data_IF_695207165256
#
_entry.id   IF_695207165256
#
_cell.length_a   1.000
_cell.length_b   1.000
_cell.length_c   1.000
_cell.angle_alpha   90.00
_cell.angle_beta   90.00
_cell.angle_gamma   90.00
#
_symmetry.space_group_name_H-M   'P 1'
#
loop_
_entity.id
_entity.type
_entity.pdbx_description
1 polymer ?
#
# COMPACT_ATOMS: atom_id res chain seq x y z
N UNK A 1 -22.13 -12.82 -11.35
CA UNK A 1 -20.01 -12.85 -11.45
C UNK A 1 -20.15 -11.76 -12.57
N UNK A 2 -19.37 -11.09 -12.83
CA UNK A 2 -19.29 -10.57 -14.15
C UNK A 2 -17.95 -11.41 -14.24
N UNK A 3 -17.55 -11.99 -15.93
CA UNK A 3 -16.52 -13.12 -15.98
C UNK A 3 -15.43 -12.01 -16.68
N UNK A 4 -14.34 -12.04 -16.17
CA UNK A 4 -13.10 -11.34 -16.51
C UNK A 4 -12.81 -11.34 -18.02
N UNK A 5 -12.85 -10.43 -18.52
CA UNK A 5 -12.32 -10.65 -20.27
C UNK A 5 -10.55 -11.43 -20.19
N UNK A 6 -10.76 -12.54 -21.29
CA UNK A 6 -9.50 -12.97 -21.03
C UNK A 6 -8.54 -11.71 -21.59
N UNK A 7 -7.14 -11.72 -21.26
CA UNK A 7 -6.45 -11.30 -21.77
C UNK A 7 -6.31 -9.72 -20.89
N UNK A 8 -7.06 -9.13 -19.88
CA UNK A 8 -7.13 -7.79 -19.30
C UNK A 8 -6.27 -7.54 -18.84
N UNK A 9 -5.40 -8.13 -18.27
CA UNK A 9 -4.28 -8.32 -17.61
C UNK A 9 -2.65 -8.69 -17.81
N UNK A 10 -2.00 -7.57 -18.49
CA UNK A 10 -0.47 -8.02 -18.54
C UNK A 10 0.40 -7.94 -17.25
N UNK A 11 1.10 -9.08 -17.05
CA UNK A 11 1.74 -9.36 -15.41
C UNK A 11 3.15 -9.52 -15.85
N UNK A 12 3.64 -9.33 -17.41
CA UNK A 12 4.98 -10.11 -17.79
C UNK A 12 5.79 -9.15 -16.96
N UNK A 13 5.34 -7.72 -16.98
CA UNK A 13 6.62 -6.57 -16.19
C UNK A 13 6.34 -6.20 -14.84
N UNK A 14 5.29 -7.42 -13.88
CA UNK A 14 5.62 -7.68 -12.69
C UNK A 14 6.91 -8.23 -12.28
N UNK A 15 7.92 -7.98 -12.16
CA UNK A 15 9.65 -8.65 -11.82
C UNK A 15 10.10 -7.87 -11.08
N UNK A 16 10.79 -7.87 -10.41
CA UNK A 16 11.92 -7.83 -9.70
C UNK A 16 12.69 -6.52 -10.18
N UNK A 17 13.06 -6.70 -11.36
CA UNK A 17 13.64 -5.41 -11.53
C UNK A 17 13.01 -4.46 -12.27
N UNK A 18 11.87 -4.31 -11.87
CA UNK A 18 10.60 -3.40 -12.16
C UNK A 18 10.30 -2.60 -10.83
N UNK A 19 11.18 -1.76 -10.13
CA UNK A 19 10.63 -1.01 -9.16
C UNK A 19 10.93 0.22 -9.25
N UNK A 20 10.24 1.08 -8.75
CA UNK A 20 9.32 1.32 -8.41
C UNK A 20 8.11 1.42 -9.64
N UNK A 21 6.61 0.78 -9.49
CA UNK A 21 5.64 0.74 -9.96
C UNK A 21 4.62 0.89 -9.53
N UNK A 22 4.29 1.03 -8.15
CA UNK A 22 3.08 1.75 -7.51
C UNK A 22 2.63 2.99 -8.04
N UNK A 23 1.70 3.81 -8.45
CA UNK A 23 1.47 5.54 -9.05
C UNK A 23 2.77 6.20 -9.76
N UNK A 24 3.83 5.50 -9.58
CA UNK A 24 5.12 5.95 -10.08
C UNK A 24 6.05 5.26 -10.37
N UNK A 25 6.63 5.23 -11.92
CA UNK A 25 7.99 4.58 -11.79
C UNK A 25 9.32 5.19 -11.50
N UNK A 26 10.63 4.81 -12.07
CA UNK A 26 12.05 5.26 -11.55
C UNK A 26 11.74 6.51 -12.28
N UNK A 27 11.34 7.14 -13.88
CA UNK A 27 11.59 8.24 -14.58
C UNK A 27 11.07 8.91 -14.40
N UNK A 28 9.12 8.95 -13.46
CA UNK A 28 8.31 9.34 -12.96
C UNK A 28 8.68 10.20 -11.88
N UNK A 29 9.44 9.53 -10.96
CA UNK A 29 9.88 9.93 -9.56
C UNK A 29 11.37 11.46 -9.67
N UNK A 30 12.19 10.47 -10.85
CA UNK A 30 13.50 11.42 -11.66
C UNK A 30 12.47 13.22 -11.92
N UNK A 31 11.40 12.79 -13.27
CA UNK A 31 10.60 13.80 -13.80
C UNK A 31 10.16 14.74 -12.59
N UNK A 32 9.58 14.25 -11.42
CA UNK A 32 8.68 15.24 -10.69
C UNK A 32 10.03 15.59 -9.54
N UNK A 33 10.91 14.99 -9.46
CA UNK A 33 12.32 15.77 -8.35
C UNK A 33 12.91 17.09 -9.40
N UNK A 34 12.94 16.71 -10.75
CA UNK A 34 13.17 18.09 -11.35
C UNK A 34 12.50 19.06 -11.55
N UNK A 35 11.30 19.04 -11.27
CA UNK A 35 9.47 19.67 -11.41
C UNK A 35 10.03 20.53 -10.18
N UNK A 36 10.18 19.78 -8.99
CA UNK A 36 10.15 20.03 -7.73
C UNK A 36 11.15 21.24 -7.39
N UNK A 37 12.24 20.65 -8.14
CA UNK A 37 13.88 21.54 -7.13
C UNK A 37 14.11 22.92 -8.71
N UNK A 38 13.05 22.94 -9.59
CA UNK A 38 12.76 24.09 -10.18
C UNK A 38 11.81 25.11 -10.10
N UNK A 39 11.05 24.70 -8.51
CA UNK A 39 9.69 25.12 -8.44
C UNK A 39 8.82 25.77 -9.79
N UNK A 40 8.70 24.39 -10.40
CA UNK A 40 8.01 24.67 -12.11
C UNK A 40 6.56 25.10 -12.17
N UNK A 41 6.25 24.74 -10.89
CA UNK A 41 4.88 25.05 -10.75
C UNK A 41 4.33 25.60 -8.80
N UNK A 42 3.76 26.49 -8.84
CA UNK A 42 3.06 26.97 -7.37
C UNK A 42 2.45 25.75 -6.51
N UNK A 43 1.76 24.76 -6.75
CA UNK A 43 0.60 23.99 -6.40
C UNK A 43 2.01 22.44 -6.45
N UNK A 44 2.79 22.51 -6.90
CA UNK A 44 3.40 20.76 -7.04
C UNK A 44 4.57 21.34 -5.90
N UNK A 45 4.75 22.48 -5.79
CA UNK A 45 5.54 23.16 -4.63
C UNK A 45 4.92 23.28 -3.26
N UNK A 46 3.95 23.63 -3.60
CA UNK A 46 2.75 23.61 -2.22
C UNK A 46 2.60 22.29 -1.40
N UNK A 47 2.76 21.31 -2.96
CA UNK A 47 2.11 19.88 -2.10
C UNK A 47 3.88 18.87 -1.85
N UNK A 48 4.15 19.16 -2.00
CA UNK A 48 5.50 18.63 -1.76
C UNK A 48 6.12 19.23 -0.60
N UNK A 49 6.24 20.64 -0.18
CA UNK A 49 6.14 20.53 0.87
C UNK A 49 5.20 20.61 1.98
N UNK A 50 4.16 20.53 1.63
CA UNK A 50 3.27 19.51 2.47
C UNK A 50 3.18 18.15 3.14
N UNK A 51 3.60 17.45 1.98
CA UNK A 51 3.99 16.03 2.30
C UNK A 51 5.07 15.72 3.06
N UNK A 52 6.45 16.79 2.84
CA UNK A 52 7.47 17.13 3.47
C UNK A 52 7.73 17.32 4.89
N UNK A 53 6.32 18.59 5.09
CA UNK A 53 6.04 18.89 6.65
C UNK A 53 5.78 18.16 7.14
N UNK A 54 4.63 17.27 6.95
CA UNK A 54 4.31 15.84 7.53
C UNK A 54 4.89 14.43 8.05
N UNK A 55 6.02 14.48 6.77
CA UNK A 55 7.17 13.60 6.81
C UNK A 55 7.54 13.89 8.24
N UNK A 56 8.46 15.04 8.05
CA UNK A 56 9.38 15.62 9.36
C UNK A 56 8.78 15.90 10.86
N UNK A 57 7.23 16.26 10.50
CA UNK A 57 6.35 16.49 12.05
C UNK A 57 6.04 15.16 12.54
N UNK A 58 5.20 14.41 11.61
CA UNK A 58 4.78 12.73 11.75
C UNK A 58 5.33 11.35 11.64
N UNK A 59 5.82 11.68 10.19
CA UNK A 59 6.40 10.37 9.71
C UNK A 59 8.02 9.87 10.45
N UNK A 60 8.02 10.86 10.85
CA UNK A 60 9.85 10.85 11.77
C UNK A 60 9.88 10.11 13.23
N UNK A 61 8.20 10.56 13.38
CA UNK A 61 8.08 10.05 15.29
C UNK A 61 8.87 9.04 15.28
N UNK A 62 9.44 9.29 16.28
CA UNK A 62 10.54 8.16 17.09
C UNK A 62 9.54 7.47 17.71
N UNK A 63 8.59 7.12 18.13
CA UNK A 63 7.67 6.10 18.96
C UNK A 63 7.73 5.41 18.43
N UNK A 64 7.89 3.55 18.44
CA UNK A 64 7.94 2.52 17.77
C UNK A 64 6.43 2.02 17.28
N UNK A 65 6.29 1.59 16.15
CA UNK A 65 4.75 1.33 16.16
C UNK A 65 4.43 -0.31 16.81
N UNK A 66 3.47 -0.26 17.64
CA UNK A 66 3.20 -1.13 18.25
C UNK A 66 1.95 -1.51 18.12
N UNK A 67 1.75 -3.39 18.11
CA UNK A 67 0.58 -3.94 18.01
C UNK A 67 -0.85 -3.15 19.29
N UNK A 68 -1.60 -2.55 19.11
CA UNK A 68 -2.47 -2.00 20.11
C UNK A 68 -3.62 -1.97 19.67
N UNK A 69 -4.78 -2.37 19.82
CA UNK A 69 -6.63 -1.76 19.63
C UNK A 69 -6.69 -0.83 20.44
N UNK A 70 -7.71 -0.46 19.91
CA UNK A 70 -8.55 1.09 20.40
C UNK A 70 -8.95 0.81 21.35
N UNK A 71 -9.36 1.66 22.00
CA UNK A 71 -10.56 2.13 23.38
C UNK A 71 -11.56 0.89 23.58
N UNK A 72 -12.42 0.59 22.53
CA UNK A 72 -13.08 -0.63 22.07
C UNK A 72 -12.78 -2.06 22.14
N UNK A 73 -11.45 -2.00 21.84
CA UNK A 73 -10.68 -3.10 22.00
C UNK A 73 -11.12 -4.19 20.64
N UNK A 74 -11.07 -3.55 19.82
CA UNK A 74 -11.69 -4.06 18.59
C UNK A 74 -10.56 -3.83 17.59
N UNK A 75 -9.99 -2.88 16.99
CA UNK A 75 -9.26 -2.21 15.91
C UNK A 75 -7.83 -1.89 16.29
N UNK A 76 -7.09 -2.08 15.33
CA UNK A 76 -5.08 -1.64 14.96
C UNK A 76 -5.51 0.01 14.23
N UNK A 77 -6.40 0.50 13.85
CA UNK A 77 -6.86 1.50 12.87
C UNK A 77 -6.06 2.90 13.09
N UNK A 78 -5.80 3.41 14.37
CA UNK A 78 -4.91 4.34 14.58
C UNK A 78 -3.42 4.12 14.40
N UNK A 79 -3.25 2.86 14.68
CA UNK A 79 -1.95 2.25 14.18
C UNK A 79 -1.68 1.83 12.87
N UNK A 80 -2.87 1.26 12.37
CA UNK A 80 -2.33 1.15 10.81
C UNK A 80 -2.32 2.48 9.78
N UNK A 81 -3.22 3.32 10.31
CA UNK A 81 -3.31 4.55 10.08
C UNK A 81 -1.98 5.79 10.12
N UNK A 82 -1.29 5.35 11.27
CA UNK A 82 0.12 6.18 11.50
C UNK A 82 1.44 5.49 10.77
N UNK A 83 1.13 4.08 10.60
CA UNK A 83 2.23 3.40 9.69
C UNK A 83 1.91 3.91 8.17
N UNK A 84 0.47 3.65 7.46
CA UNK A 84 0.59 4.34 6.79
C UNK A 84 1.09 5.40 6.33
N UNK A 85 0.92 6.93 7.26
CA UNK A 85 1.40 7.82 6.85
C UNK A 85 2.93 8.19 7.31
N UNK A 86 3.62 7.06 8.18
CA UNK A 86 4.63 7.78 8.38
C UNK A 86 5.65 6.44 6.79
N UNK A 87 5.43 5.66 6.52
CA UNK A 87 6.18 4.63 5.49
C UNK A 87 5.92 5.17 4.16
N UNK A 88 4.63 6.31 3.74
CA UNK A 88 4.60 6.51 2.77
C UNK A 88 5.22 7.43 2.90
N UNK A 89 5.20 8.49 3.62
CA UNK A 89 5.69 10.29 3.36
C UNK A 89 7.47 10.05 3.66
N UNK A 90 7.70 8.85 4.60
CA UNK A 90 9.24 8.55 4.24
C UNK A 90 9.89 7.69 3.17
N UNK A 91 8.81 7.41 2.42
CA UNK A 91 9.59 6.87 0.91
C UNK A 91 9.23 7.88 0.40
N UNK A 92 8.31 8.74 0.20
CA UNK A 92 8.37 9.93 -0.85
C UNK A 92 9.41 10.50 -0.28
N UNK A 93 9.94 11.05 0.49
CA UNK A 93 10.94 11.84 0.90
C UNK A 93 12.15 11.22 0.99
N UNK A 94 12.49 10.04 0.76
CA UNK A 94 13.55 9.83 0.35
C UNK A 94 14.03 9.62 -1.11
N UNK A 95 12.52 9.34 -2.09
CA UNK A 95 12.56 9.43 -3.36
C UNK A 95 13.22 11.11 -3.89
N UNK A 96 12.50 11.80 -2.65
CA UNK A 96 12.92 13.21 -3.36
C UNK A 96 13.74 13.68 -2.73
N UNK A 97 15.03 13.90 -1.93
CA UNK A 97 16.01 14.01 -1.13
C UNK A 97 17.00 12.95 -1.10
N UNK A 98 17.14 11.71 -1.29
CA UNK A 98 17.92 10.61 -0.91
C UNK A 98 18.71 10.82 0.39
N UNK A 99 17.96 11.52 1.31
CA UNK A 99 18.56 11.64 2.74
C UNK A 99 18.39 9.80 3.42
N UNK A 100 19.49 9.33 3.81
CA UNK A 100 19.08 7.98 4.22
C UNK A 100 18.35 8.13 5.36
N UNK A 101 18.59 8.90 6.14
CA UNK A 101 17.38 8.92 7.70
C UNK A 101 15.84 8.54 6.93
N UNK A 102 15.34 9.06 6.27
CA UNK A 102 14.03 8.46 5.76
C UNK A 102 13.98 6.94 4.97
N UNK A 103 15.17 6.70 4.34
CA UNK A 103 14.72 5.16 4.29
C UNK A 103 14.83 4.51 5.58
N UNK A 104 15.84 4.61 6.18
CA UNK A 104 16.14 3.85 8.01
C UNK A 104 14.31 3.87 8.74
N UNK A 105 13.71 5.04 8.56
CA UNK A 105 12.47 5.35 9.50
C UNK A 105 11.76 4.54 8.90
N UNK A 106 11.35 4.32 7.42
CA UNK A 106 10.63 3.52 6.61
C UNK A 106 10.97 2.00 6.82
N UNK A 107 11.48 1.49 6.63
CA UNK A 107 12.13 0.08 6.59
C UNK A 107 12.05 0.05 8.29
N UNK A 108 12.69 0.54 9.23
CA UNK A 108 12.14 0.59 10.69
C UNK A 108 10.92 0.55 10.93
N UNK A 109 9.79 1.32 10.33
CA UNK A 109 8.35 1.46 10.93
C UNK A 109 7.42 -0.47 9.71
N UNK A 110 8.20 -0.91 8.45
CA UNK A 110 7.88 -1.85 8.19
C UNK A 110 7.79 -3.11 8.73
N UNK A 111 9.31 -2.81 8.95
CA UNK A 111 10.29 -4.06 10.19
C UNK A 111 8.84 -4.22 11.32
N UNK A 112 8.29 -3.26 11.82
CA UNK A 112 7.74 -3.39 13.29
C UNK A 112 6.47 -3.98 12.98
N UNK A 113 5.40 -3.01 12.12
CA UNK A 113 3.93 -4.28 11.44
C UNK A 113 4.42 -5.14 10.67
N UNK A 114 5.11 -5.34 10.14
CA UNK A 114 5.70 -6.55 9.55
C UNK A 114 5.86 -8.02 10.59
N UNK A 115 6.02 -7.92 11.85
CA UNK A 115 6.78 -8.56 12.99
C UNK A 115 4.97 -8.64 13.78
N UNK A 116 3.80 -7.93 13.53
CA UNK A 116 2.67 -7.79 14.27
C UNK A 116 2.10 -9.26 14.31
N UNK A 117 1.34 -10.04 14.98
CA UNK A 117 0.98 -11.37 14.98
C UNK A 117 -0.33 -11.26 14.51
N UNK A 118 -0.65 -10.76 13.37
CA UNK A 118 -1.80 -10.33 12.54
C UNK A 118 -2.00 -8.85 12.47
N UNK A 119 -2.51 -8.58 11.46
CA UNK A 119 -3.35 -7.10 10.97
C UNK A 119 -4.82 -7.06 10.92
N UNK A 120 -5.39 -8.17 11.90
CA UNK A 120 -6.92 -7.95 12.63
C UNK A 120 -7.84 -8.32 12.00
N UNK A 121 -7.43 -9.30 11.19
CA UNK A 121 -8.84 -9.13 9.97
C UNK A 121 -9.69 -10.41 10.40
N UNK A 122 -9.78 -10.67 11.24
CA UNK A 122 -10.87 -11.57 12.10
C UNK A 122 -11.72 -10.96 12.61
N UNK A 123 -11.37 -9.63 12.95
CA UNK A 123 -12.61 -8.51 13.52
C UNK A 123 -12.73 -7.22 12.56
N UNK A 124 -12.10 -6.93 12.02
CA UNK A 124 -12.09 -5.78 10.96
C UNK A 124 -11.01 -5.40 10.10
N UNK A 125 -11.28 -6.07 8.71
CA UNK A 125 -10.27 -5.79 7.50
C UNK A 125 -10.40 -4.90 6.93
N UNK A 126 -11.02 -3.64 7.06
CA UNK A 126 -10.14 -1.82 7.07
C UNK A 126 -9.30 -2.15 7.50
N UNK A 127 -8.77 -2.29 8.83
CA UNK A 127 -7.18 -2.45 8.83
C UNK A 127 -5.96 -3.48 8.32
N UNK A 128 -6.44 -4.23 8.04
CA UNK A 128 -5.50 -4.82 7.13
C UNK A 128 -5.67 -4.32 5.83
N UNK A 129 -6.80 -3.54 5.15
CA UNK A 129 -6.92 -2.52 3.72
C UNK A 129 -5.77 -1.60 3.78
N UNK A 130 -5.65 -0.69 5.36
CA UNK A 130 -4.94 0.03 5.55
C UNK A 130 -3.35 -0.18 5.32
N UNK A 131 -2.95 -1.55 5.98
CA UNK A 131 -1.67 -2.03 6.18
C UNK A 131 -1.23 -2.48 4.88
N UNK A 132 -2.12 -2.96 4.45
CA UNK A 132 -1.75 -3.74 2.59
C UNK A 132 -1.69 -2.16 1.74
N UNK A 133 -2.12 -1.36 2.17
CA UNK A 133 -1.36 0.09 1.29
C UNK A 133 -0.49 0.32 2.04
N UNK A 134 -0.19 0.35 3.12
CA UNK A 134 1.42 1.08 3.91
C UNK A 134 2.33 0.28 3.49
N UNK A 135 2.38 -0.93 3.69
CA UNK A 135 3.96 -2.01 3.14
C UNK A 135 3.93 -1.79 1.88
N UNK A 136 3.13 -2.11 1.27
CA UNK A 136 3.52 -2.00 0.18
C UNK A 136 4.13 -0.69 -0.98
N UNK A 137 3.67 0.43 -0.29
CA UNK A 137 4.36 1.82 -0.95
C UNK A 137 5.79 1.38 -0.44
N UNK A 138 6.00 1.12 1.00
CA UNK A 138 7.38 1.35 1.41
C UNK A 138 8.14 0.08 -0.06
N UNK A 139 7.64 -0.94 0.58
CA UNK A 139 8.24 -2.08 -0.21
C UNK A 139 8.71 -1.82 -1.85
N UNK A 140 7.51 -1.57 -2.32
CA UNK A 140 7.74 -0.97 -4.11
C UNK A 140 8.78 0.44 -4.08
N UNK A 141 8.15 1.17 -3.76
CA UNK A 141 9.10 2.84 -3.67
C UNK A 141 10.64 2.75 -3.36
N UNK A 142 10.98 1.82 -2.58
CA UNK A 142 12.33 1.48 -1.62
C UNK A 142 12.72 -0.01 -1.70
N UNK A 143 12.20 -0.54 -2.70
CA UNK A 143 12.69 -1.72 -3.07
C UNK A 143 14.07 -1.98 -3.23
N UNK A 144 14.85 -1.28 -4.13
CA UNK A 144 16.52 -1.44 -4.43
C UNK A 144 17.26 -0.88 -3.45
N UNK A 145 16.61 -0.06 -2.38
CA UNK A 145 17.64 0.19 -1.23
C UNK A 145 17.27 -0.66 0.07
N UNK A 146 16.02 -1.21 -0.18
CA UNK A 146 15.88 -2.26 1.41
C UNK A 146 16.47 -3.52 1.29
N UNK A 147 17.16 -3.48 2.89
CA UNK A 147 17.71 -4.81 2.94
C UNK A 147 17.14 -6.06 2.36
N UNK A 148 17.53 -7.00 2.18
CA UNK A 148 16.64 -7.98 1.82
C UNK A 148 16.31 -9.18 2.82
N UNK A 149 16.51 -8.44 3.60
CA UNK A 149 15.63 -9.70 5.29
C UNK A 149 14.37 -8.52 5.44
N UNK A 150 14.18 -7.20 4.85
CA UNK A 150 13.36 -6.58 4.98
C UNK A 150 12.16 -6.76 3.94
N UNK A 151 12.49 -6.82 3.15
CA UNK A 151 11.95 -7.21 1.60
C UNK A 151 10.95 -8.44 1.77
N UNK A 152 11.84 -9.50 2.12
CA UNK A 152 11.58 -10.69 2.67
C UNK A 152 10.48 -10.53 3.68
N UNK A 153 10.49 -10.11 4.45
CA UNK A 153 9.84 -9.95 5.64
C UNK A 153 8.17 -9.33 5.50
N UNK A 154 8.37 -8.31 4.58
CA UNK A 154 7.48 -7.69 3.62
C UNK A 154 6.39 -8.23 3.16
N UNK A 155 6.83 -9.25 2.00
CA UNK A 155 6.37 -10.43 1.08
C UNK A 155 5.96 -11.32 2.07
N UNK A 156 6.68 -11.86 2.93
CA UNK A 156 5.27 -12.62 3.55
C UNK A 156 4.47 -12.36 4.62
N UNK A 157 4.64 -11.41 5.29
CA UNK A 157 3.38 -10.16 6.18
C UNK A 157 2.13 -10.54 5.29
N UNK A 158 2.65 -9.60 3.51
CA UNK A 158 1.04 -9.25 2.52
C UNK A 158 0.74 -10.83 2.20
N UNK A 159 1.57 -11.96 1.94
CA UNK A 159 1.05 -12.98 1.89
C UNK A 159 -0.19 -13.91 3.15
N UNK A 160 0.40 -13.58 4.05
CA UNK A 160 0.01 -14.14 5.62
C UNK A 160 -1.37 -13.24 6.05
N UNK A 161 -0.56 -12.06 5.97
CA UNK A 161 -1.68 -10.74 6.58
C UNK A 161 -2.50 -10.40 5.66
N UNK A 162 -2.66 -10.58 4.50
CA UNK A 162 -3.71 -9.57 3.63
C UNK A 162 -3.99 -10.86 2.65
N UNK A 163 -3.07 -11.58 1.99
CA UNK A 163 -4.03 -12.53 0.97
C UNK A 163 -4.85 -14.37 1.46
N UNK A 164 -3.95 -14.71 2.37
CA UNK A 164 -4.35 -15.23 2.80
C UNK A 164 -5.98 -15.43 3.90
N UNK A 165 -5.53 -13.93 3.69
CA UNK A 165 -7.16 -13.57 5.03
C UNK A 165 -7.96 -13.30 4.19
N UNK A 166 -7.89 -12.30 3.06
CA UNK A 166 -8.89 -12.13 2.19
C UNK A 166 -9.31 -13.30 1.40
N UNK A 167 -8.97 -14.68 1.52
CA UNK A 167 -9.76 -15.63 0.93
C UNK A 167 -9.69 -16.96 2.07
N UNK A 168 -9.65 -16.33 3.46
CA UNK A 168 -10.22 -17.01 4.31
C UNK A 168 -12.09 -16.99 4.49
N UNK A 169 -12.57 -18.36 4.30
CA UNK A 169 -13.78 -18.28 4.68
C UNK A 169 -14.82 -18.32 6.16
N UNK A 170 -13.76 -18.38 7.10
CA UNK A 170 -13.86 -18.14 8.30
C UNK A 170 -14.39 -17.02 9.04
N UNK A 171 -13.89 -15.88 7.61
CA UNK A 171 -13.69 -14.37 8.31
C UNK A 171 -15.35 -13.91 7.47
N UNK A 172 -15.40 -12.60 7.93
CA UNK A 172 -16.48 -11.48 7.40
C UNK A 172 -15.55 -11.40 6.20
N UNK A 173 -15.92 -11.75 5.04
CA UNK A 173 -15.45 -11.04 3.60
C UNK A 173 -16.59 -9.83 2.96
N UNK A 174 -17.71 -9.19 3.43
CA UNK A 174 -18.51 -8.97 3.13
C UNK A 174 -17.90 -7.66 2.15
N UNK A 175 -16.56 -6.57 2.48
CA UNK A 175 -16.06 -5.48 1.82
C UNK A 175 -16.04 -6.25 0.67
N UNK A 176 -16.35 -7.52 0.00
CA UNK A 176 -16.04 -7.73 -1.38
C UNK A 176 -17.15 -7.57 -2.24
N UNK A 177 -18.72 -7.05 -1.45
CA UNK A 177 -19.77 -7.14 -1.55
C UNK A 177 -20.32 -5.85 -1.40
N UNK A 178 -19.17 -4.89 -0.85
CA UNK A 178 -20.19 -3.64 -0.28
C UNK A 178 -19.89 -2.35 -0.95
N UNK A 179 -21.05 -1.55 -0.79
CA UNK A 179 -21.08 -0.41 -1.73
C UNK A 179 -20.86 0.96 -1.17
N UNK A 180 -19.72 0.83 -0.17
CA UNK A 180 -19.55 1.77 0.68
C UNK A 180 -17.78 1.50 0.47
N UNK A 181 -16.92 2.78 1.29
CA UNK A 181 -15.58 2.77 1.38
C UNK A 181 -15.42 1.12 1.76
N UNK A 182 -16.04 0.60 2.33
CA UNK A 182 -15.00 -0.82 2.66
C UNK A 182 -14.37 -1.34 1.37
N UNK A 183 -15.73 -1.70 0.22
CA UNK A 183 -15.13 -2.20 -1.00
C UNK A 183 -13.37 -1.41 -1.46
N UNK A 184 -13.69 0.09 -1.62
CA UNK A 184 -12.01 0.31 -1.67
C UNK A 184 -11.38 0.12 -1.21
N UNK A 185 -11.36 0.68 0.34
CA UNK A 185 -10.05 0.57 1.04
C UNK A 185 -9.93 -0.62 0.61
N UNK A 186 -10.49 -1.94 1.05
CA UNK A 186 -9.87 -3.46 1.82
C UNK A 186 -9.61 -4.14 0.17
N UNK A 187 -10.34 -3.72 -1.23
CA UNK A 187 -9.82 -4.18 -1.95
C UNK A 187 -8.52 -3.38 -2.98
N UNK A 188 -8.85 -2.03 -2.73
CA UNK A 188 -7.81 -0.99 -3.37
C UNK A 188 -6.20 -1.53 -2.54
N UNK A 189 -6.56 -1.90 -1.05
CA UNK A 189 -5.35 -2.00 -0.55
C UNK A 189 -4.97 -3.35 -0.86
N UNK A 190 -5.39 -4.71 -0.78
CA UNK A 190 -5.13 -5.99 -1.94
C UNK A 190 -4.37 -5.90 -2.89
N UNK A 191 -4.67 -5.39 -3.69
CA UNK A 191 -4.79 -4.74 -5.37
C UNK A 191 -3.00 -3.97 -4.91
N UNK A 192 -2.86 -2.89 -4.26
CA UNK A 192 -1.68 -2.34 -4.34
C UNK A 192 -0.50 -3.35 -3.61
N UNK A 193 -1.05 -4.17 -2.69
CA UNK A 193 -0.14 -5.68 -2.05
C UNK A 193 0.30 -6.22 -3.15
N UNK A 194 -0.61 -6.83 -4.02
CA UNK A 194 -0.64 -7.86 -4.77
C UNK A 194 0.53 -7.60 -6.56
N UNK A 195 0.18 -6.24 -6.14
CA UNK A 195 0.99 -5.30 -7.63
C UNK A 195 2.51 -4.95 -7.21
N UNK A 196 2.94 -4.81 -5.67
CA UNK A 196 4.14 -4.85 -5.42
C UNK A 196 4.85 -5.96 -5.24
N UNK A 197 4.17 -7.08 -4.79
CA UNK A 197 4.90 -7.78 -4.26
C UNK A 197 4.79 -9.32 -4.90
N UNK A 198 4.18 -9.11 -6.42
CA UNK A 198 3.54 -10.34 -7.42
C UNK A 198 4.32 -11.18 -7.52
N UNK A 199 5.98 -10.93 -7.97
CA UNK A 199 7.24 -11.97 -7.93
C UNK A 199 7.29 -13.16 -7.31
N UNK A 200 6.51 -12.57 -5.56
CA UNK A 200 7.06 -13.58 -4.39
C UNK A 200 6.05 -14.30 -4.50
N UNK A 201 4.58 -13.85 -4.58
CA UNK A 201 3.58 -14.99 -4.87
C UNK A 201 2.54 -14.97 -6.05
N UNK A 202 3.04 -15.22 -7.04
CA UNK A 202 2.61 -14.66 -8.20
C UNK A 202 0.74 -15.33 -8.57
N UNK A 203 1.02 -16.38 -7.93
CA UNK A 203 -0.18 -17.08 -7.89
C UNK A 203 -1.59 -16.47 -6.95
N UNK A 204 -1.22 -16.35 -5.77
CA UNK A 204 -2.02 -15.45 -5.14
C UNK A 204 -2.20 -13.75 -4.95
N UNK A 205 -0.93 -13.33 -5.93
CA UNK A 205 -1.09 -11.87 -5.80
C UNK A 205 -1.96 -11.79 -7.77
N UNK A 206 -2.08 -13.01 -8.17
CA UNK A 206 -2.66 -13.09 -9.61
C UNK A 206 -4.23 -13.21 -8.80
N UNK A 207 -4.56 -13.96 -8.84
CA UNK A 207 -5.91 -14.05 -7.84
C UNK A 207 -6.37 -12.45 -7.15
N UNK A 208 -5.50 -12.00 -6.22
CA UNK A 208 -5.71 -10.31 -5.89
C UNK A 208 -6.45 -9.75 -6.47
N UNK A 209 -5.58 -9.76 -7.69
CA UNK A 209 -5.49 -8.40 -8.71
C UNK A 209 -6.71 -9.17 -9.49
N UNK A 210 -6.94 -9.75 -10.09
CA UNK A 210 -8.16 -10.48 -10.75
C UNK A 210 -9.34 -10.59 -9.61
N UNK A 211 -9.20 -10.50 -9.08
CA UNK A 211 -10.69 -10.26 -7.80
C UNK A 211 -11.26 -9.23 -7.19
N UNK A 212 -10.04 -8.54 -6.79
CA UNK A 212 -10.28 -7.08 -6.25
C UNK A 212 -10.61 -6.29 -7.18
N UNK A 213 -9.91 -6.13 -8.31
CA UNK A 213 -10.40 -5.22 -9.38
C UNK A 213 -10.85 -5.24 -10.21
N UNK A 214 -11.64 -6.49 -10.43
CA UNK A 214 -12.81 -6.77 -11.05
C UNK A 214 -14.05 -6.54 -10.14
N UNK A 215 -13.85 -6.34 -9.03
CA UNK A 215 -15.15 -6.31 -7.97
C UNK A 215 -14.82 -4.60 -8.06
N UNK A 216 -14.00 -4.18 -7.73
CA UNK A 216 -13.50 -2.41 -7.66
C UNK A 216 -14.44 -1.43 -8.68
N UNK A 217 -14.32 -2.50 -10.08
CA UNK A 217 -14.02 -1.72 -11.24
C UNK A 217 -15.91 -2.24 -11.49
N UNK A 218 -16.46 -3.25 -11.16
CA UNK A 218 -17.67 -3.60 -11.66
C UNK A 218 -18.75 -4.03 -10.20
N UNK A 219 -18.12 -4.29 -9.80
CA UNK A 219 -18.59 -4.98 -8.56
C UNK A 219 -19.82 -3.96 -7.32
N UNK A 220 -20.23 -3.21 -7.74
CA UNK A 220 -21.38 -2.14 -7.20
C UNK A 220 -21.54 -0.80 -7.95
N UNK A 221 -23.46 -0.32 -7.49
CA UNK A 221 -23.82 0.51 -8.56
C UNK A 221 -22.85 1.80 -8.41
N UNK A 222 -22.26 2.44 -7.32
CA UNK A 222 -20.86 3.36 -6.83
C UNK A 222 -19.62 2.93 -7.43
N UNK A 223 -18.99 1.55 -7.41
CA UNK A 223 -18.15 1.98 -7.85
C UNK A 223 -17.45 2.52 -9.27
N UNK A 224 -18.27 2.07 -10.00
CA UNK A 224 -18.36 2.88 -11.78
C UNK A 224 -17.73 3.80 -11.46
N UNK A 225 -18.60 4.37 -10.99
CA UNK A 225 -18.43 6.25 -11.07
C UNK A 225 -17.21 6.78 -10.53
N UNK A 226 -16.74 6.47 -9.67
CA UNK A 226 -15.45 7.14 -9.18
C UNK A 226 -13.74 6.73 -10.10
N UNK A 227 -14.28 5.30 -10.84
CA UNK A 227 -12.83 5.35 -11.81
C UNK A 227 -12.72 5.95 -13.03
N UNK A 228 -13.92 6.74 -13.62
CA UNK A 228 -14.01 7.42 -14.71
C UNK A 228 -13.93 8.89 -15.01
N UNK A 229 -13.94 9.05 -13.72
CA UNK A 229 -13.83 10.92 -13.92
C UNK A 229 -12.53 10.86 -13.38
N UNK A 230 -11.57 10.93 -13.28
CA UNK A 230 -9.77 11.18 -13.26
C UNK A 230 -8.82 10.25 -13.58
N UNK A 231 -9.12 10.37 -14.62
CA UNK A 231 -7.98 10.33 -15.44
C UNK A 231 -8.44 11.44 -17.08
#
# INVERSE_FOLDING_TARGET
>A
NPTKPEGLFDYSKLTADNHPRLLMNAEAFTALKAKVDANSSANLTLLHNTIMGVCNSKGMNATALTYKLDASNKRILDVSRDALLRIFTCAYAYRMTGDAKYLTKAETDMNAVCNFPDWNSKRHFLDVGEMATAVPFGYDWLYNELSAATRTKAANALLKFAFQQAQNKNWNLNFYEATNNWNQVCNGGLVCAALASYENNPSEAKDMIEKALVIMMFGGAGAAVYIYTDF
#
